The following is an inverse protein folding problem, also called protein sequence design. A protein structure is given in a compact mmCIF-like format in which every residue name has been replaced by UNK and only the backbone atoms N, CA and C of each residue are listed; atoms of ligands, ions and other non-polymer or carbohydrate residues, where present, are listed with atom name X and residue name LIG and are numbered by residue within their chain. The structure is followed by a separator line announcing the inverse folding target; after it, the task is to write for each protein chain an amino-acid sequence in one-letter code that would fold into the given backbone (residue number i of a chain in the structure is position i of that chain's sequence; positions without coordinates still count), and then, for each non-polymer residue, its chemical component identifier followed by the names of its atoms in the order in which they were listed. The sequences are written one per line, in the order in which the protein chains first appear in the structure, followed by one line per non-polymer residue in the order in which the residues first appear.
data_IF_524570956794
#
_entry.id   IF_524570956794
#
_cell.length_a   1.000
_cell.length_b   1.000
_cell.length_c   1.000
_cell.angle_alpha   90.00
_cell.angle_beta   90.00
_cell.angle_gamma   90.00
#
_symmetry.space_group_name_H-M   'P 1'
#
loop_
_entity.id
_entity.type
_entity.pdbx_description
1 polymer ?
#
# COMPACT_ATOMS: atom_id res chain seq x y z
N UNK A 1 -12.54 -13.36 15.50
CA UNK A 1 -12.17 -13.00 13.85
C UNK A 1 -10.76 -12.42 14.30
N UNK A 2 -10.28 -13.20 13.71
CA UNK A 2 -8.54 -13.41 13.29
C UNK A 2 -7.95 -12.00 12.86
N UNK A 3 -7.31 -11.05 14.00
CA UNK A 3 -7.03 -9.94 13.55
C UNK A 3 -5.85 -10.20 12.59
N UNK A 4 -5.32 -9.63 11.13
CA UNK A 4 -3.74 -10.07 10.86
C UNK A 4 -2.89 -9.29 10.94
N UNK A 5 -1.45 -9.84 11.17
CA UNK A 5 -0.50 -8.88 12.28
C UNK A 5 0.20 -9.15 10.97
N UNK A 6 1.33 -7.71 10.68
CA UNK A 6 2.25 -8.18 9.74
C UNK A 6 3.44 -6.96 10.12
N UNK A 7 4.87 -7.58 10.20
CA UNK A 7 6.25 -7.00 10.15
C UNK A 7 6.16 -5.65 9.10
N UNK A 8 6.56 -4.73 9.45
CA UNK A 8 6.59 -3.44 8.57
C UNK A 8 7.95 -2.38 8.91
N UNK A 9 7.76 -1.55 8.61
CA UNK A 9 8.48 -0.20 8.44
C UNK A 9 7.53 0.89 8.83
N UNK A 10 7.57 1.99 9.74
CA UNK A 10 6.91 3.31 10.01
C UNK A 10 7.57 4.44 9.29
N UNK A 11 6.96 5.39 9.24
CA UNK A 11 7.54 6.44 8.49
C UNK A 11 8.98 7.10 8.89
N UNK A 12 9.02 6.44 9.96
CA UNK A 12 10.81 7.01 10.20
C UNK A 12 11.67 5.40 9.53
N UNK A 13 11.14 3.95 9.27
CA UNK A 13 11.78 3.38 9.36
C UNK A 13 12.10 2.56 10.17
N UNK A 14 11.82 2.49 11.31
CA UNK A 14 11.37 1.92 12.34
C UNK A 14 10.52 0.64 12.29
N UNK A 15 11.39 -0.67 12.25
CA UNK A 15 10.93 -2.00 12.12
C UNK A 15 9.92 -2.00 13.36
N UNK A 16 8.39 -2.59 12.99
CA UNK A 16 7.90 -2.54 13.85
C UNK A 16 6.25 -3.95 13.61
N UNK A 17 5.63 -4.73 14.44
CA UNK A 17 4.69 -5.40 13.84
C UNK A 17 3.20 -4.34 14.01
N UNK A 18 2.73 -4.56 13.05
CA UNK A 18 1.51 -3.95 12.71
C UNK A 18 0.17 -4.86 12.37
N UNK A 19 -0.86 -4.26 12.55
CA UNK A 19 -2.46 -4.44 11.97
C UNK A 19 -3.29 -3.15 11.66
N UNK A 20 -4.14 -3.66 10.48
CA UNK A 20 -4.87 -2.65 10.49
C UNK A 20 -5.50 -1.73 11.65
N UNK A 21 -5.85 -2.07 12.87
CA UNK A 21 -6.93 -1.73 13.73
C UNK A 21 -5.89 -1.14 14.62
N UNK A 22 -4.56 -1.20 14.72
CA UNK A 22 -3.76 -0.03 15.14
C UNK A 22 -3.77 1.89 14.84
N UNK A 23 -5.05 1.42 13.35
CA UNK A 23 -4.69 2.89 13.00
C UNK A 23 -6.53 3.66 12.83
N UNK A 24 -6.70 2.44 13.79
CA UNK A 24 -8.08 3.09 14.00
C UNK A 24 -8.79 4.86 14.76
N UNK A 25 -9.66 5.51 14.35
CA UNK A 25 -9.28 6.83 14.29
C UNK A 25 -8.70 7.48 13.10
N UNK A 26 -8.56 7.24 12.38
CA UNK A 26 -7.68 8.18 11.22
C UNK A 26 -8.15 7.34 9.51
N UNK A 27 -8.60 8.13 8.75
CA UNK A 27 -8.99 7.58 7.36
C UNK A 27 -7.31 6.92 7.11
N UNK A 28 -7.62 5.57 6.50
CA UNK A 28 -6.20 5.23 5.79
C UNK A 28 -6.46 4.60 4.24
N UNK A 29 -5.13 5.56 3.69
CA UNK A 29 -5.34 4.81 2.04
C UNK A 29 -4.36 3.82 2.22
N UNK A 30 -4.89 2.25 2.53
CA UNK A 30 -3.99 1.21 2.05
C UNK A 30 -4.02 0.86 0.42
N UNK A 31 -2.66 1.12 -0.13
CA UNK A 31 -2.31 0.66 -1.49
C UNK A 31 -1.45 -1.24 -1.30
N UNK A 32 -2.00 -1.67 -2.34
CA UNK A 32 -0.91 -3.01 -2.85
C UNK A 32 -0.37 -2.96 -4.02
N UNK A 33 1.33 -2.91 -3.99
CA UNK A 33 1.73 -3.11 -5.16
C UNK A 33 2.84 -4.74 -5.61
N UNK A 34 3.20 -5.20 -6.62
CA UNK A 34 3.61 -6.29 -6.55
C UNK A 34 5.21 -6.47 -6.15
N UNK A 35 5.92 -5.50 -6.17
CA UNK A 35 7.56 -5.37 -5.77
C UNK A 35 8.22 -3.96 -5.73
N UNK A 36 9.09 -4.33 -4.58
CA UNK A 36 9.75 -2.99 -4.46
C UNK A 36 10.86 -2.71 -5.88
N UNK A 37 11.10 -1.50 -5.63
CA UNK A 37 12.31 -0.79 -6.99
C UNK A 37 11.93 -1.67 -8.61
N UNK A 38 10.71 -1.85 -8.68
CA UNK A 38 10.24 -1.96 -10.03
C UNK A 38 10.23 0.03 -10.76
N UNK A 39 9.73 -0.22 -11.42
CA UNK A 39 9.41 1.16 -12.35
C UNK A 39 8.17 1.86 -12.02
N UNK A 40 7.20 0.81 -12.35
CA UNK A 40 5.93 1.36 -11.54
C UNK A 40 5.67 1.31 -10.42
N UNK A 41 6.20 0.85 -9.24
CA UNK A 41 6.22 0.66 -8.14
C UNK A 41 6.78 1.68 -7.34
N UNK A 42 7.81 2.09 -8.03
CA UNK A 42 8.69 3.10 -7.10
C UNK A 42 8.39 5.07 -8.03
N UNK A 43 7.46 4.82 -9.00
CA UNK A 43 6.90 5.75 -9.90
C UNK A 43 5.53 5.78 -8.69
N UNK A 44 5.16 4.96 -8.58
CA UNK A 44 3.87 5.11 -7.44
C UNK A 44 4.46 5.46 -5.81
N UNK A 45 5.07 5.03 -5.52
CA UNK A 45 5.89 5.13 -3.81
C UNK A 45 5.98 6.75 -4.13
N UNK A 46 6.85 7.01 -5.37
CA UNK A 46 7.41 8.55 -5.29
C UNK A 46 6.08 9.67 -5.48
N UNK A 47 5.05 9.12 -6.14
CA UNK A 47 3.75 9.88 -6.35
C UNK A 47 3.14 10.29 -5.05
N UNK A 48 3.23 9.17 -4.41
CA UNK A 48 2.72 9.25 -2.51
C UNK A 48 3.55 10.25 -1.78
N UNK A 49 4.95 9.83 -2.06
CA UNK A 49 5.87 10.70 -1.16
C UNK A 49 5.77 12.41 -1.38
N UNK A 50 5.73 12.58 -3.03
CA UNK A 50 5.94 13.46 -3.02
C UNK A 50 4.72 14.45 -2.73
N UNK A 51 2.94 13.77 -2.59
CA UNK A 51 2.27 14.54 -2.17
C UNK A 51 1.33 13.99 -0.70
N UNK A 52 2.52 13.53 0.29
CA UNK A 52 2.23 13.61 1.61
C UNK A 52 1.70 14.54 2.14
N UNK A 53 2.48 16.11 2.49
CA UNK A 53 1.62 17.10 2.65
C UNK A 53 0.09 16.84 2.82
N UNK A 54 -0.20 17.11 1.36
CA UNK A 54 -1.61 17.01 1.04
C UNK A 54 -2.32 15.71 1.16
N UNK A 55 -2.10 14.52 1.33
CA UNK A 55 -2.43 13.66 1.89
C UNK A 55 -2.99 13.07 3.03
N UNK A 56 -1.80 13.43 3.90
CA UNK A 56 -1.79 13.36 5.34
C UNK A 56 -2.82 14.32 5.73
N UNK A 57 -3.51 15.44 5.28
CA UNK A 57 -4.68 16.45 5.69
C UNK A 57 -6.08 15.66 6.03
N UNK A 58 -5.76 14.19 5.17
CA UNK A 58 -7.27 13.56 5.03
C UNK A 58 -6.58 11.83 5.89
N UNK A 59 -5.65 11.05 5.75
CA UNK A 59 -5.83 10.22 5.99
C UNK A 59 -3.90 9.71 5.91
N UNK A 60 -3.86 8.55 6.47
CA UNK A 60 -2.49 7.78 6.42
C UNK A 60 -2.12 6.66 5.04
N UNK A 61 -1.28 7.17 4.84
CA UNK A 61 -0.32 6.41 3.71
C UNK A 61 0.18 4.95 4.14
N UNK A 62 -0.56 3.79 4.23
CA UNK A 62 0.08 2.76 3.92
C UNK A 62 0.29 1.90 2.66
N UNK A 63 1.79 1.56 2.39
CA UNK A 63 1.62 0.49 1.07
C UNK A 63 2.24 -1.19 1.76
N UNK A 64 1.69 -2.02 0.90
CA UNK A 64 1.76 -3.38 1.59
C UNK A 64 1.85 -3.94 -0.09
N UNK A 65 3.55 -5.04 0.07
CA UNK A 65 3.44 -5.90 -0.99
C UNK A 65 4.40 -7.20 -0.18
N UNK A 66 4.35 -8.07 -0.74
CA UNK A 66 4.98 -9.39 -0.36
C UNK A 66 6.61 -9.56 0.05
N UNK A 67 7.31 -8.33 -0.62
CA UNK A 67 8.59 -7.73 -0.05
C UNK A 67 9.16 -8.01 1.65
N UNK A 68 10.17 -8.45 1.85
CA UNK A 68 10.95 -8.79 2.96
C UNK A 68 10.97 -6.97 3.47
N UNK A 69 10.81 -7.12 4.76
CA UNK A 69 11.63 -6.09 5.84
C UNK A 69 12.67 -5.38 4.99
N UNK A 70 13.71 -5.88 5.08
CA UNK A 70 15.39 -5.47 4.44
C UNK A 70 14.69 -4.96 3.06
N UNK A 71 14.24 -5.92 2.10
CA UNK A 71 13.58 -4.67 0.67
C UNK A 71 12.96 -3.73 1.00
N UNK A 72 11.85 -3.59 1.64
CA UNK A 72 11.53 -2.13 2.33
C UNK A 72 12.23 -1.25 2.77
N UNK A 73 13.25 -1.76 3.96
CA UNK A 73 14.19 -0.47 4.34
C UNK A 73 14.99 0.01 2.92
N UNK A 74 15.85 -0.33 2.18
CA UNK A 74 16.57 -0.59 0.73
C UNK A 74 15.35 0.82 0.13
N UNK A 75 14.59 0.31 0.03
CA UNK A 75 13.23 0.89 -1.10
C UNK A 75 13.25 2.41 -0.40
N UNK A 76 13.02 1.97 0.91
CA UNK A 76 12.63 3.38 1.65
C UNK A 76 13.83 4.14 1.43
N UNK A 77 14.74 4.21 1.94
CA UNK A 77 16.32 4.55 2.10
C UNK A 77 16.41 4.90 0.40
N UNK A 78 16.92 4.39 -0.63
CA UNK A 78 16.84 4.76 -1.94
C UNK A 78 16.21 6.23 -2.14
N UNK A 79 14.82 5.98 -1.85
CA UNK A 79 14.11 7.00 -2.55
C UNK A 79 13.69 8.02 -1.10
N UNK A 80 13.74 7.76 -0.12
CA UNK A 80 13.25 9.14 0.88
C UNK A 80 11.60 8.57 1.03
N UNK A 81 11.11 7.35 1.10
CA UNK A 81 10.10 7.29 1.44
C UNK A 81 9.68 7.37 3.07
N UNK A 82 8.22 8.33 3.01
CA UNK A 82 7.90 8.32 4.50
C UNK A 82 6.65 8.52 4.91
N UNK A 83 6.31 7.19 4.59
CA UNK A 83 5.40 6.58 4.74
C UNK A 83 5.43 4.63 5.15
N UNK A 84 4.15 4.28 6.17
CA UNK A 84 4.27 3.10 6.60
C UNK A 84 4.18 2.00 5.28
N UNK A 85 5.30 1.11 5.15
CA UNK A 85 5.68 0.08 4.17
C UNK A 85 5.05 -1.24 4.80
N UNK A 86 3.77 -2.03 4.73
CA UNK A 86 4.21 -3.48 5.19
C UNK A 86 4.52 -4.72 4.56
N UNK A 87 4.78 -5.53 5.27
CA UNK A 87 5.44 -7.18 4.77
C UNK A 87 4.63 -7.90 4.81
N UNK A 88 3.95 -8.69 3.77
CA UNK A 88 3.19 -9.68 3.62
C UNK A 88 3.40 -11.12 2.33
N UNK A 89 4.65 -11.43 3.22
CA UNK A 89 4.80 -12.31 2.52
C UNK A 89 4.19 -13.62 2.16
N UNK A 90 3.34 -13.95 3.27
CA UNK A 90 2.42 -15.43 2.72
C UNK A 90 0.59 -14.96 2.37
N UNK A 91 0.85 -13.58 1.64
CA UNK A 91 -0.20 -13.11 1.03
C UNK A 91 -1.86 -12.91 1.56
N UNK A 92 -1.47 -13.12 3.58
CA UNK A 92 -2.87 -12.71 4.22
C UNK A 92 -3.61 -11.22 4.05
N UNK A 93 -2.91 -10.11 4.12
CA UNK A 93 -3.73 -9.17 3.43
C UNK A 93 -4.18 -9.12 2.32
N UNK A 94 -3.00 -9.59 1.10
CA UNK A 94 -3.96 -9.27 -0.09
C UNK A 94 -5.08 -10.61 -0.54
N UNK A 95 -5.19 -11.74 -0.02
CA UNK A 95 -6.00 -12.38 0.38
C UNK A 95 -6.95 -11.85 0.95
N UNK A 96 -7.28 -11.39 1.89
CA UNK A 96 -8.41 -10.58 2.74
C UNK A 96 -8.90 -9.32 1.80
N UNK A 97 -8.17 -8.66 0.80
CA UNK A 97 -8.70 -7.19 0.16
C UNK A 97 -8.90 -8.15 -1.54
N UNK A 98 -8.46 -8.80 -1.53
CA UNK A 98 -8.78 -10.08 -2.70
C UNK A 98 -7.97 -9.39 -3.84
N UNK A 99 -7.14 -9.33 -3.67
CA UNK A 99 -5.94 -8.71 -4.71
C UNK A 99 -4.58 -9.39 -4.95
N UNK A 100 -4.76 -10.35 -4.12
CA UNK A 100 -3.79 -12.03 -5.18
C UNK A 100 -4.48 -12.80 -5.79
N UNK A 101 -3.94 -12.59 -7.27
CA UNK A 101 -4.91 -12.92 -8.51
C UNK A 101 -3.97 -13.59 -9.32
N UNK A 102 -4.58 -14.81 -10.05
CA UNK A 102 -3.70 -14.94 -11.45
C UNK A 102 -3.23 -13.98 -12.51
N UNK A 103 -2.06 -14.03 -12.85
CA UNK A 103 -1.27 -13.19 -13.63
C UNK A 103 -1.31 -13.82 -15.04
N UNK A 104 -0.97 -13.21 -16.13
CA UNK A 104 -0.67 -14.09 -17.61
C UNK A 104 0.76 -13.22 -18.12
N UNK A 105 1.96 -13.09 -18.31
CA UNK A 105 2.81 -12.88 -18.97
C UNK A 105 3.34 -14.26 -19.87
N UNK A 106 3.12 -13.88 -20.91
CA UNK A 106 4.05 -14.32 -22.46
C UNK A 106 3.71 -15.65 -22.39
N UNK A 107 2.15 -16.45 -21.86
CA UNK A 107 1.60 -17.47 -22.02
C UNK A 107 1.42 -18.14 -20.50
N UNK A 108 2.40 -17.68 -19.93
CA UNK A 108 2.66 -18.10 -18.32
C UNK A 108 1.46 -17.71 -17.55
N UNK A 109 1.43 -18.74 -16.40
CA UNK A 109 0.44 -17.95 -15.77
C UNK A 109 0.95 -18.08 -14.09
N UNK A 110 1.00 -17.21 -13.13
CA UNK A 110 1.38 -16.75 -11.83
C UNK A 110 0.78 -16.14 -11.28
N UNK A 111 0.74 -16.34 -9.57
CA UNK A 111 0.19 -15.40 -8.67
C UNK A 111 0.68 -14.39 -8.69
N UNK A 112 0.03 -12.66 -8.16
CA UNK A 112 0.83 -12.13 -7.93
C UNK A 112 0.21 -10.90 -7.41
N UNK A 113 0.28 -9.41 -7.16
CA UNK A 113 -0.70 -8.49 -6.95
C UNK A 113 -1.39 -7.81 -7.98
N UNK A 114 -2.47 -7.50 -7.63
CA UNK A 114 -2.74 -7.01 -8.44
C UNK A 114 -3.33 -5.31 -7.58
N UNK A 115 -2.61 -4.28 -8.60
CA UNK A 115 -2.43 -3.32 -8.20
C UNK A 115 -3.49 -2.86 -7.48
N UNK A 116 -3.25 -2.12 -6.32
CA UNK A 116 -4.91 -1.66 -5.85
C UNK A 116 -4.58 -0.63 -4.99
N UNK A 117 -5.49 0.32 -4.47
CA UNK A 117 -6.16 1.06 -3.73
C UNK A 117 -6.99 1.39 -2.56
N UNK A 118 -7.34 1.25 -1.41
CA UNK A 118 -8.39 1.35 -0.73
C UNK A 118 -8.23 2.38 0.35
N UNK A 119 -9.35 3.43 0.12
CA UNK A 119 -9.32 4.02 0.94
C UNK A 119 -10.64 3.79 2.35
N UNK A 120 -10.10 3.37 3.17
CA UNK A 120 -10.66 2.95 4.66
C UNK A 120 -11.45 4.32 5.75
N UNK A 121 -12.64 4.43 6.05
CA UNK A 121 -13.17 4.85 7.18
C UNK A 121 -12.43 4.76 8.52
N UNK A 122 -12.32 5.69 9.47
CA UNK A 122 -11.71 5.33 10.83
C UNK A 122 -12.16 4.46 11.50
N UNK A 123 -12.96 3.48 11.32
CA UNK A 123 -13.45 2.09 11.96
C UNK A 123 -12.40 0.72 11.19
N UNK A 124 -11.86 0.95 9.93
CA UNK A 124 -11.25 -0.10 9.26
C UNK A 124 -12.37 -0.04 7.77
N UNK A 125 -13.70 0.37 7.60
CA UNK A 125 -14.07 -0.15 6.45
C UNK A 125 -14.00 0.50 5.47
N UNK A 126 -14.22 0.01 4.08
CA UNK A 126 -13.76 0.57 2.52
C UNK A 126 -14.57 1.30 2.30
N UNK A 127 -14.54 2.64 2.10
CA UNK A 127 -15.24 3.51 1.85
C UNK A 127 -14.92 3.85 -0.07
N UNK A 128 -13.78 3.48 -0.69
CA UNK A 128 -13.82 3.84 -1.89
C UNK A 128 -12.61 2.58 -2.18
N UNK A 129 -12.41 2.17 -3.46
CA UNK A 129 -11.51 0.96 -3.48
C UNK A 129 -10.96 1.56 -5.41
N UNK A 130 -10.06 1.23 -6.01
CA UNK A 130 -9.49 1.17 -7.48
C UNK A 130 -8.43 0.13 -7.41
N UNK A 131 -9.18 -0.74 -8.44
CA UNK A 131 -8.45 -1.73 -9.00
C UNK A 131 -7.86 -1.69 -10.21
N UNK A 132 -6.80 -2.51 -10.20
CA UNK A 132 -6.19 -2.46 -11.85
C UNK A 132 -5.29 -1.05 -12.19
N UNK A 133 -5.30 -0.47 -11.32
CA UNK A 133 -5.00 0.92 -10.88
C UNK A 133 -3.33 1.34 -12.00
N UNK A 134 -3.83 2.24 -12.72
CA UNK A 134 -2.44 2.70 -13.82
C UNK A 134 -1.95 3.70 -12.75
N UNK A 135 -0.68 4.18 -12.44
CA UNK A 135 -0.06 5.00 -11.43
C UNK A 135 -0.26 6.55 -12.52
N UNK A 136 -0.33 6.56 -13.46
CA UNK A 136 -0.32 8.35 -13.83
C UNK A 136 -1.59 8.28 -13.71
N UNK A 137 -1.68 9.59 -13.17
CA UNK A 137 -3.22 10.16 -12.62
C UNK A 137 -3.79 9.93 -11.27
N UNK A 138 -3.12 8.62 -10.90
CA UNK A 138 -3.97 8.03 -9.74
C UNK A 138 -3.94 8.87 -8.32
N UNK A 139 -2.85 9.35 -8.34
CA UNK A 139 -2.80 10.24 -7.00
C UNK A 139 -3.90 11.68 -7.13
N UNK A 140 -3.97 12.00 -8.10
CA UNK A 140 -4.92 13.48 -8.22
C UNK A 140 -6.35 12.84 -8.15
N UNK A 141 -6.64 11.11 -8.55
CA UNK A 141 -7.76 10.83 -8.36
C UNK A 141 -7.94 10.44 -6.61
N UNK A 142 -7.35 10.11 -6.21
CA UNK A 142 -7.49 9.59 -4.50
C UNK A 142 -7.31 11.30 -3.97
N UNK A 143 -6.82 12.95 -4.13
CA UNK A 143 -7.10 13.41 -3.58
C UNK A 143 -8.07 13.95 -3.69
N UNK A 144 -9.27 13.94 -4.90
CA UNK A 144 -9.86 14.53 -5.59
C UNK A 144 -11.49 13.16 -4.81
N UNK A 145 -11.04 12.38 -4.68
CA UNK A 145 -11.93 11.72 -3.61
C UNK A 145 -12.04 11.94 -2.28
N UNK A 146 -11.16 12.52 -1.77
CA UNK A 146 -10.78 12.80 0.04
C UNK A 146 -10.85 14.37 -0.19
N UNK A 147 -11.39 15.49 -1.01
CA UNK A 147 -11.43 16.46 -0.84
C UNK A 147 -12.76 16.70 -1.28
N UNK A 148 -13.66 15.73 -1.45
CA UNK A 148 -15.04 15.85 -1.56
C UNK A 148 -15.92 15.91 0.14
#
# INVERSE_FOLDING_TARGET
MTEIKLSGINEKGEEKEFSVSDFKGKKIILYFYPKDNTSGCTKEANDFKDNMNELTKHALVIGVSPDSIKSHKSFREKYGLNFVLLSDPDHKLAEKYEVWKEKSMYGRKYMGIERSTFVLDENGKTLKEWRKVKVNGHIEEIISFLEK
#
